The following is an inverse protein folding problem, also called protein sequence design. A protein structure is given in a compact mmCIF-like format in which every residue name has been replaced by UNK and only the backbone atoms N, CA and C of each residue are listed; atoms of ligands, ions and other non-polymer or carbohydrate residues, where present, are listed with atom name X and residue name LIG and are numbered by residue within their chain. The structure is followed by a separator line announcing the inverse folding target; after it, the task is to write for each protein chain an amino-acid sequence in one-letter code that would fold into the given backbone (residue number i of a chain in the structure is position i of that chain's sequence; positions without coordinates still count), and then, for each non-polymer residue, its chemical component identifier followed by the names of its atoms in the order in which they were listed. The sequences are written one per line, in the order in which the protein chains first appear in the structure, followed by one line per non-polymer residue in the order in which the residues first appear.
data_IF_703305740210
#
_entry.id   IF_703305740210
#
_cell.length_a   1.000
_cell.length_b   1.000
_cell.length_c   1.000
_cell.angle_alpha   90.00
_cell.angle_beta   90.00
_cell.angle_gamma   90.00
#
_symmetry.space_group_name_H-M   'P 1'
#
loop_
_entity.id
_entity.type
_entity.pdbx_description
1 polymer ?
#
# COMPACT_ATOMS: atom_id res chain seq x y z
N UNK A 1 20.77 4.77 -22.75
CA UNK A 1 20.10 3.35 -21.94
C UNK A 1 20.27 2.06 -22.64
N UNK A 2 21.00 0.92 -22.40
CA UNK A 2 21.08 -0.03 -23.42
C UNK A 2 19.29 -0.62 -24.01
N UNK A 3 19.27 -0.90 -24.43
CA UNK A 3 17.84 -1.22 -25.74
C UNK A 3 17.00 -2.02 -24.47
N UNK A 4 17.57 -2.96 -23.73
CA UNK A 4 17.31 -4.47 -23.07
C UNK A 4 17.12 -3.64 -21.90
N UNK A 5 17.81 -3.09 -21.12
CA UNK A 5 17.63 -1.91 -20.19
C UNK A 5 15.88 -1.06 -19.84
N UNK A 6 16.16 -0.58 -21.04
CA UNK A 6 14.53 0.45 -21.35
C UNK A 6 13.29 -0.40 -21.71
N UNK A 7 13.55 -1.63 -22.31
CA UNK A 7 12.46 -2.77 -22.06
C UNK A 7 12.05 -3.22 -20.91
N UNK A 8 13.12 -3.32 -19.83
CA UNK A 8 12.78 -4.02 -18.26
C UNK A 8 12.14 -2.81 -17.37
N UNK A 9 12.72 -1.62 -17.90
CA UNK A 9 12.04 -0.55 -17.42
C UNK A 9 10.85 0.02 -17.64
N UNK A 10 10.41 -0.40 -18.75
CA UNK A 10 9.18 0.03 -19.41
C UNK A 10 8.12 -1.26 -18.34
N UNK A 11 8.55 -2.41 -18.57
CA UNK A 11 7.45 -3.69 -17.81
C UNK A 11 7.26 -3.19 -16.48
N UNK A 12 8.32 -2.71 -15.75
CA UNK A 12 8.11 -2.58 -14.28
C UNK A 12 7.23 -1.17 -14.05
N UNK A 13 7.68 -0.32 -15.03
CA UNK A 13 6.68 0.81 -15.07
C UNK A 13 5.16 0.64 -15.28
N UNK A 14 4.83 -0.49 -16.44
CA UNK A 14 3.65 -0.74 -16.43
C UNK A 14 2.87 -1.42 -15.76
N UNK A 15 3.85 -2.70 -15.13
CA UNK A 15 3.24 -3.25 -14.06
C UNK A 15 2.66 -2.32 -12.51
N UNK A 16 3.67 -1.60 -12.16
CA UNK A 16 3.31 -0.52 -11.46
C UNK A 16 1.81 0.31 -11.39
N UNK A 17 1.58 0.82 -13.05
CA UNK A 17 0.29 1.58 -13.36
C UNK A 17 -0.88 0.71 -12.86
N UNK A 18 -0.55 -0.75 -13.65
CA UNK A 18 -1.94 -1.31 -14.15
C UNK A 18 -2.00 -1.91 -12.50
N UNK A 19 -0.83 -2.20 -11.21
CA UNK A 19 -1.12 -2.57 -9.86
C UNK A 19 -2.04 -1.28 -9.30
N UNK A 20 -1.83 0.46 -9.69
CA UNK A 20 -2.30 1.33 -8.88
C UNK A 20 -3.65 1.32 -10.05
N UNK A 21 -4.32 0.54 -11.06
CA UNK A 21 -5.10 1.07 -11.78
C UNK A 21 -6.26 0.03 -11.69
N UNK A 22 -6.40 -1.08 -11.08
CA UNK A 22 -6.49 -2.20 -11.17
C UNK A 22 -6.81 -3.26 -9.77
N UNK A 23 -6.13 -2.38 -8.89
CA UNK A 23 -6.07 -2.85 -7.68
C UNK A 23 -6.64 -2.48 -6.63
N UNK A 24 -8.08 -1.94 -6.91
CA UNK A 24 -8.99 -1.31 -5.83
C UNK A 24 -9.16 -1.85 -4.69
N UNK A 25 -10.37 -0.99 -4.52
CA UNK A 25 -11.25 -1.57 -2.85
C UNK A 25 -11.49 -3.02 -3.15
N UNK A 26 -11.40 -4.03 -2.95
CA UNK A 26 -11.96 -4.98 -2.63
C UNK A 26 -12.74 -5.32 -1.79
N UNK A 27 -13.80 -6.45 -1.92
CA UNK A 27 -14.93 -6.83 -1.34
C UNK A 27 -14.62 -6.77 0.47
N UNK A 28 -13.95 -7.48 0.71
CA UNK A 28 -13.24 -7.34 2.56
C UNK A 28 -12.78 -5.87 2.63
N UNK A 29 -12.16 -4.95 1.93
CA UNK A 29 -11.53 -3.95 2.45
C UNK A 29 -12.97 -2.85 3.12
N UNK A 30 -14.16 -3.05 2.46
CA UNK A 30 -15.36 -2.07 2.79
C UNK A 30 -15.84 -2.84 3.88
N UNK A 31 -15.58 -3.68 4.45
CA UNK A 31 -15.87 -4.66 5.66
C UNK A 31 -15.18 -3.30 6.71
N UNK A 32 -13.94 -3.44 6.42
CA UNK A 32 -12.79 -2.41 7.43
C UNK A 32 -13.31 -0.95 7.16
N UNK A 33 -13.72 -0.40 5.94
CA UNK A 33 -14.32 1.24 6.03
C UNK A 33 -15.62 1.25 6.71
N UNK A 34 -16.90 -0.08 6.38
CA UNK A 34 -18.23 0.24 7.22
C UNK A 34 -17.73 0.09 8.84
N UNK A 35 -16.82 -0.58 9.28
CA UNK A 35 -16.57 -0.54 10.74
C UNK A 35 -16.25 1.01 11.10
N UNK A 36 -15.16 1.33 10.23
CA UNK A 36 -14.30 2.81 10.89
C UNK A 36 -15.90 3.65 10.55
N UNK A 37 -16.30 3.84 9.66
CA UNK A 37 -18.12 4.89 9.85
C UNK A 37 -18.64 5.02 11.12
N UNK A 38 -18.47 3.24 11.58
CA UNK A 38 -19.28 3.35 13.21
C UNK A 38 -18.54 4.11 14.06
N UNK A 39 -17.08 4.25 14.11
CA UNK A 39 -16.04 4.36 15.31
C UNK A 39 -15.53 5.80 15.22
N UNK A 40 -16.16 6.40 16.94
CA UNK A 40 -15.56 7.43 17.30
C UNK A 40 -13.95 7.35 16.93
N UNK A 41 -13.80 8.76 17.74
CA UNK A 41 -12.03 8.97 18.05
C UNK A 41 -11.40 7.88 18.67
N UNK A 42 -11.86 7.48 19.64
CA UNK A 42 -11.57 6.57 20.49
C UNK A 42 -11.98 5.35 20.41
N UNK A 43 -13.11 4.81 19.67
CA UNK A 43 -13.02 3.67 18.80
C UNK A 43 -12.12 3.11 17.89
N UNK A 44 -11.72 4.36 17.32
CA UNK A 44 -10.45 4.23 16.44
C UNK A 44 -8.89 3.75 16.90
N UNK A 45 -9.08 4.57 18.15
CA UNK A 45 -6.94 4.33 18.23
C UNK A 45 -7.26 3.42 19.53
N UNK A 46 -8.36 2.53 19.90
CA UNK A 46 -8.57 1.08 20.67
C UNK A 46 -8.37 0.10 19.75
N UNK A 47 -7.66 -0.76 20.38
CA UNK A 47 -7.00 -2.38 19.68
C UNK A 47 -8.47 -2.71 19.21
N UNK A 48 -9.69 -3.02 19.89
CA UNK A 48 -10.68 -3.56 20.14
C UNK A 48 -11.29 -3.32 18.44
N UNK A 49 -11.45 -1.54 18.17
CA UNK A 49 -11.96 -1.21 16.85
C UNK A 49 -10.45 -2.11 15.42
N UNK A 50 -9.82 -2.24 15.98
CA UNK A 50 -8.18 -2.42 15.24
C UNK A 50 -8.85 -4.26 15.21
N UNK A 51 -9.82 -4.89 15.89
CA UNK A 51 -9.65 -6.43 16.06
C UNK A 51 -10.06 -7.30 14.90
N UNK A 52 -10.62 -6.36 13.47
CA UNK A 52 -10.51 -6.74 12.47
C UNK A 52 -9.33 -7.01 11.62
N UNK A 53 -8.47 -6.85 11.69
CA UNK A 53 -6.73 -6.76 11.52
C UNK A 53 -6.34 -7.04 12.75
N UNK A 54 -6.84 -7.78 13.50
CA UNK A 54 -5.77 -8.08 15.21
C UNK A 54 -4.23 -8.61 14.54
N UNK A 55 -4.07 -9.15 13.32
CA UNK A 55 -2.90 -9.97 12.60
C UNK A 55 -2.12 -8.84 11.92
N UNK A 56 -2.74 -7.64 11.69
CA UNK A 56 -2.35 -6.73 10.86
C UNK A 56 -2.59 -5.28 11.22
N UNK A 57 -2.35 -4.83 12.66
CA UNK A 57 -2.85 -3.40 13.13
C UNK A 57 -2.06 -2.65 12.43
N UNK A 58 -0.58 -2.57 12.64
CA UNK A 58 0.37 -1.94 11.49
C UNK A 58 -0.53 -1.09 10.69
N UNK A 59 -0.95 -2.71 9.75
CA UNK A 59 -1.96 -1.71 8.29
C UNK A 59 -2.97 -1.10 8.60
N UNK A 60 -3.76 -1.20 9.79
CA UNK A 60 -5.00 -0.98 9.99
C UNK A 60 -4.74 0.59 10.22
N UNK A 61 -3.57 1.29 11.19
CA UNK A 61 -3.25 2.59 11.57
C UNK A 61 -2.88 3.62 10.63
N UNK A 62 -1.57 2.44 9.90
CA UNK A 62 -0.45 3.32 9.09
C UNK A 62 -1.71 3.78 7.61
N UNK A 63 -2.64 2.59 6.95
CA UNK A 63 -3.42 2.52 5.81
C UNK A 63 -4.76 2.92 5.47
N UNK A 64 -5.49 2.67 6.87
CA UNK A 64 -6.73 3.19 6.81
C UNK A 64 -7.30 4.60 7.28
N UNK A 65 -6.57 4.54 8.16
CA UNK A 65 -6.86 5.88 8.80
C UNK A 65 -7.29 7.21 7.63
N UNK A 66 -7.10 7.58 6.41
CA UNK A 66 -7.82 8.62 5.54
C UNK A 66 -9.44 8.11 5.44
N UNK A 67 -10.02 7.04 5.56
CA UNK A 67 -11.42 6.37 5.42
C UNK A 67 -11.84 7.02 6.73
N UNK A 68 -11.33 6.68 7.83
CA UNK A 68 -11.76 7.14 9.15
C UNK A 68 -11.94 8.95 9.19
N UNK A 69 -11.05 9.58 8.69
CA UNK A 69 -10.89 11.05 8.55
C UNK A 69 -11.79 11.52 7.78
N UNK A 70 -11.64 11.12 6.47
CA UNK A 70 -12.60 11.61 5.66
C UNK A 70 -13.51 11.02 4.93
N UNK A 71 -13.99 9.98 5.15
CA UNK A 71 -15.15 9.01 4.54
C UNK A 71 -14.61 8.38 3.70
N UNK A 72 -15.52 7.07 2.92
CA UNK A 72 -15.73 6.58 1.69
C UNK A 72 -15.50 7.82 0.77
N UNK A 73 -15.54 8.89 0.42
CA UNK A 73 -15.32 9.68 -1.04
C UNK A 73 -13.95 9.99 -1.11
N UNK A 74 -13.12 9.82 -0.17
CA UNK A 74 -11.89 10.56 -0.51
C UNK A 74 -10.99 9.56 -0.47
N UNK A 75 -10.86 8.42 -1.68
CA UNK A 75 -10.36 7.00 -2.06
C UNK A 75 -8.95 7.37 -2.46
N UNK A 76 -9.29 8.56 -3.22
CA UNK A 76 -7.69 9.22 -3.81
C UNK A 76 -6.66 9.36 -2.17
N UNK A 77 -6.66 9.57 -1.12
CA UNK A 77 -6.08 9.35 0.12
C UNK A 77 -5.59 8.08 0.90
N UNK A 78 -5.97 7.26 0.48
CA UNK A 78 -6.10 5.49 0.74
C UNK A 78 -4.78 5.34 -0.83
N UNK A 79 -5.42 5.50 -2.07
CA UNK A 79 -4.23 5.29 -3.21
C UNK A 79 -3.06 5.79 -3.04
N UNK A 80 -2.78 7.30 -2.97
CA UNK A 80 -1.50 8.01 -2.31
C UNK A 80 -0.75 6.96 -1.21
N UNK A 81 -1.49 6.44 -0.05
CA UNK A 81 -0.96 5.89 0.74
C UNK A 81 -0.07 4.90 0.27
N UNK A 82 -1.18 4.05 -0.43
CA UNK A 82 -0.88 2.73 -1.27
C UNK A 82 0.57 3.44 -2.46
N UNK A 83 0.61 3.96 -3.16
CA UNK A 83 1.37 4.96 -3.86
C UNK A 83 2.94 4.84 -3.29
N UNK A 84 2.61 5.63 -1.96
CA UNK A 84 4.34 5.93 -1.63
C UNK A 84 4.44 4.58 -0.95
N UNK A 85 3.80 3.68 -0.20
CA UNK A 85 4.07 2.36 0.08
C UNK A 85 5.29 1.64 -0.81
N UNK A 86 4.71 1.36 -1.84
CA UNK A 86 4.91 0.50 -2.73
C UNK A 86 6.55 0.90 -3.23
N UNK A 87 6.48 2.51 -3.67
CA UNK A 87 7.66 3.38 -3.79
C UNK A 87 8.93 3.23 -2.87
N UNK A 88 8.58 3.31 -1.43
CA UNK A 88 9.49 2.85 -0.68
C UNK A 88 10.27 0.87 -0.95
N UNK A 89 9.07 0.17 -1.39
CA UNK A 89 9.27 -1.49 -1.11
C UNK A 89 10.51 -1.29 -2.33
N UNK A 90 9.95 -0.75 -3.20
CA UNK A 90 10.91 -0.84 -4.43
C UNK A 90 12.33 -0.20 -4.03
N UNK A 91 12.61 1.01 -3.47
CA UNK A 91 13.62 1.53 -3.19
C UNK A 91 14.32 0.48 -2.25
N UNK A 92 13.50 -0.04 -1.03
CA UNK A 92 14.52 -0.97 -0.21
C UNK A 92 14.63 -2.20 -0.34
N UNK A 93 13.92 -2.90 -1.66
CA UNK A 93 14.69 -4.15 -2.35
C UNK A 93 15.42 -3.34 -3.88
N UNK A 94 15.56 -2.43 -4.54
CA UNK A 94 16.54 -1.87 -5.13
C UNK A 94 18.11 -2.00 -4.50
N UNK A 95 17.83 -1.08 -2.89
CA UNK A 95 19.05 -0.94 -2.10
C UNK A 95 19.73 -2.35 -1.72
N UNK A 96 18.77 -3.09 -1.17
CA UNK A 96 19.15 -4.45 -0.75
C UNK A 96 19.64 -4.56 -1.71
N UNK A 97 19.13 -5.27 -2.72
CA UNK A 97 19.77 -5.84 -3.84
C UNK A 97 21.32 -5.28 -4.26
N UNK A 98 21.90 -3.77 -4.58
CA UNK A 98 22.53 -3.54 -4.87
C UNK A 98 23.72 -3.74 -4.04
N UNK A 99 23.27 -4.12 -2.55
CA UNK A 99 24.41 -4.11 -1.28
C UNK A 99 24.04 -5.54 -1.43
N UNK A 100 23.68 -6.51 -1.47
CA UNK A 100 23.96 -7.70 -0.87
C UNK A 100 23.83 -8.70 -1.90
N UNK A 101 23.65 -8.42 -3.31
CA UNK A 101 23.98 -9.02 -4.61
C UNK A 101 24.95 -8.31 -5.59
N UNK A 102 25.95 -9.55 -5.38
CA UNK A 102 27.59 -9.04 -5.80
C UNK A 102 26.94 -9.18 -7.41
N UNK A 103 27.51 -8.01 -8.36
CA UNK A 103 27.78 -8.46 -9.67
C UNK A 103 28.14 -9.42 -10.68
N UNK A 104 29.39 -9.82 -9.52
CA UNK A 104 29.88 -10.97 -10.65
C UNK A 104 29.48 -12.59 -10.29
N UNK A 105 28.09 -12.42 -10.34
CA UNK A 105 27.51 -13.81 -10.01
C UNK A 105 27.14 -14.52 -10.91
N UNK A 106 27.33 -14.83 -12.10
CA UNK A 106 27.05 -15.10 -13.53
C UNK A 106 28.64 -15.62 -14.46
#
# INVERSE_FOLDING_TARGET
MDKKNSTVFFYILTTLALLLFDTGLHGDDYIVISNLDKSDTLGFLNLEGARIMALNTVTYYSFWWPYFLFGNEYQWGYDLIKIVAHVIGIFFVYKFSTDYLPKDRA
#
